data_IF_270985569819
#
_entry.id   IF_270985569819
#
_cell.length_a   1.000
_cell.length_b   1.000
_cell.length_c   1.000
_cell.angle_alpha   90.00
_cell.angle_beta   90.00
_cell.angle_gamma   90.00
#
_symmetry.space_group_name_H-M   'P 1'
#
loop_
_entity.id
_entity.type
_entity.pdbx_description
1 polymer ?
#
# COMPACT_ATOMS: atom_id res chain seq x y z
N UNK A 1 13.31 9.51 20.28
CA UNK A 1 12.40 8.67 19.25
C UNK A 1 10.91 8.18 19.26
N UNK A 2 10.02 8.22 18.89
CA UNK A 2 9.03 8.09 19.31
C UNK A 2 8.55 6.37 18.93
N UNK A 3 7.64 5.84 20.36
CA UNK A 3 7.43 4.25 19.90
C UNK A 3 6.07 4.22 19.05
N UNK A 4 6.04 4.44 17.78
CA UNK A 4 5.10 3.78 16.96
C UNK A 4 4.08 2.58 16.54
N UNK A 5 4.69 1.63 17.68
CA UNK A 5 4.37 0.06 17.50
C UNK A 5 4.22 0.17 19.47
N UNK A 6 3.14 -0.39 19.52
CA UNK A 6 2.43 -1.18 21.00
C UNK A 6 2.54 -2.66 20.77
N UNK A 7 2.26 -2.75 21.96
CA UNK A 7 2.19 -4.26 22.29
C UNK A 7 1.15 -4.27 23.57
N UNK A 8 -0.07 -4.58 23.49
CA UNK A 8 -1.20 -4.67 24.63
C UNK A 8 -1.68 -6.46 24.85
N UNK A 9 -1.68 -7.28 25.43
CA UNK A 9 -1.59 -8.77 25.46
C UNK A 9 -3.81 -8.65 25.54
N UNK A 10 -4.38 -7.45 26.11
CA UNK A 10 -5.80 -7.47 25.85
C UNK A 10 -6.40 -6.92 24.80
N UNK A 11 -5.38 -6.57 23.35
CA UNK A 11 -5.93 -5.91 22.19
C UNK A 11 -5.04 -7.20 21.11
N UNK A 12 -5.67 -7.91 20.01
CA UNK A 12 -5.55 -8.07 18.96
C UNK A 12 -5.13 -9.58 19.58
N UNK A 13 -4.76 -10.41 20.63
CA UNK A 13 -4.01 -11.06 21.24
C UNK A 13 -2.81 -10.74 21.46
N UNK A 14 -2.29 -9.82 21.90
CA UNK A 14 -1.02 -9.39 22.19
C UNK A 14 -0.16 -9.00 20.76
N UNK A 15 -0.82 -9.22 19.40
CA UNK A 15 -0.28 -8.71 18.35
C UNK A 15 0.20 -7.49 18.13
N UNK A 16 1.60 -6.72 17.19
CA UNK A 16 2.18 -5.70 17.53
C UNK A 16 1.16 -5.24 16.63
N UNK A 17 0.91 -3.58 17.31
CA UNK A 17 -0.19 -2.81 16.75
C UNK A 17 0.66 -1.45 16.53
N UNK A 18 -0.18 -0.81 15.71
CA UNK A 18 0.36 0.67 15.38
C UNK A 18 -0.77 1.72 16.62
N UNK A 19 0.20 2.51 17.25
CA UNK A 19 -0.04 3.33 17.99
C UNK A 19 -1.10 4.41 17.77
N UNK A 20 -2.36 3.95 18.62
CA UNK A 20 -3.62 5.02 18.59
C UNK A 20 -4.43 4.53 17.60
N UNK A 21 -4.19 3.26 16.94
CA UNK A 21 -5.10 2.11 15.91
C UNK A 21 -5.34 0.85 16.62
N UNK A 22 -6.32 0.12 15.93
CA UNK A 22 -6.52 -1.00 15.78
C UNK A 22 -6.26 -1.88 15.06
N UNK A 23 -4.98 -1.31 14.33
CA UNK A 23 -4.73 -2.29 13.21
C UNK A 23 -3.40 -3.10 13.46
N UNK A 24 -3.09 -3.88 13.39
CA UNK A 24 -1.96 -5.02 13.17
C UNK A 24 -0.50 -4.24 12.39
N UNK A 25 0.41 -4.25 13.33
CA UNK A 25 1.58 -4.55 11.95
C UNK A 25 1.64 -5.25 10.89
N UNK A 26 1.33 -6.65 11.24
CA UNK A 26 1.20 -7.94 9.89
C UNK A 26 0.25 -7.38 8.86
N UNK A 27 -0.87 -6.64 9.12
CA UNK A 27 -1.80 -6.63 8.04
C UNK A 27 -1.22 -5.76 7.50
N UNK A 28 -0.68 -4.83 7.55
CA UNK A 28 -0.10 -3.72 7.14
C UNK A 28 1.35 -4.16 5.88
N UNK A 29 2.49 -5.36 6.90
CA UNK A 29 2.88 -5.76 5.73
C UNK A 29 1.90 -6.59 4.95
N UNK A 30 1.45 -7.47 5.28
CA UNK A 30 0.75 -7.63 4.08
C UNK A 30 -0.47 -7.45 2.94
N UNK A 31 -0.26 -5.98 3.16
CA UNK A 31 -1.29 -5.10 2.20
C UNK A 31 0.22 -4.28 1.40
N UNK A 32 0.98 -4.34 2.09
CA UNK A 32 2.34 -3.79 0.94
C UNK A 32 3.36 -5.00 0.65
N UNK A 33 3.11 -6.43 0.84
CA UNK A 33 3.74 -7.59 0.06
C UNK A 33 2.41 -7.98 -0.93
N UNK A 34 1.09 -7.90 -0.94
CA UNK A 34 0.02 -7.94 -2.06
C UNK A 34 0.42 -6.59 -3.10
N UNK A 35 1.50 -5.82 -3.28
CA UNK A 35 1.67 -4.79 -4.20
C UNK A 35 1.25 -3.48 -3.83
N UNK A 36 0.91 -3.69 -2.61
CA UNK A 36 0.21 -1.95 -2.56
C UNK A 36 1.51 -0.87 -1.92
N UNK A 37 1.82 -0.33 -2.94
CA UNK A 37 2.90 0.46 -2.87
C UNK A 37 2.26 1.90 -1.84
N UNK A 38 3.20 2.09 -0.52
CA UNK A 38 2.66 3.25 -0.48
C UNK A 38 2.36 4.77 -1.42
N UNK A 39 1.56 5.64 -1.76
CA UNK A 39 1.83 6.79 -2.58
C UNK A 39 2.71 7.74 -1.99
N UNK A 40 4.24 7.41 -2.52
CA UNK A 40 5.17 8.24 -2.21
C UNK A 40 5.09 9.51 -3.48
N UNK A 41 3.96 10.65 -3.18
CA UNK A 41 4.06 11.40 -4.14
C UNK A 41 5.12 11.52 -4.20
N UNK A 42 5.64 11.55 -5.55
CA UNK A 42 7.05 11.63 -6.63
C UNK A 42 7.15 11.36 -7.79
N UNK A 43 5.76 11.28 -8.95
CA UNK A 43 6.14 11.65 -10.16
C UNK A 43 4.83 11.68 -10.58
N UNK A 44 5.01 13.38 -10.83
CA UNK A 44 3.50 13.60 -11.80
C UNK A 44 3.66 13.27 -12.93
N UNK A 45 2.71 11.94 -13.13
CA UNK A 45 2.69 11.38 -14.74
C UNK A 45 1.44 10.57 -14.85
N UNK A 46 0.64 10.80 -14.00
CA UNK A 46 -0.88 10.35 -14.04
C UNK A 46 -1.59 11.17 -14.78
N UNK A 47 -1.32 11.29 -16.11
CA UNK A 47 -2.21 11.88 -17.36
C UNK A 47 -2.35 10.69 -18.28
N UNK A 48 -2.29 9.24 -18.63
CA UNK A 48 -2.45 8.61 -19.74
C UNK A 48 -2.51 7.06 -19.77
N UNK A 49 -2.90 6.32 -17.89
CA UNK A 49 -3.19 5.38 -17.96
C UNK A 49 -4.18 4.24 -18.74
N UNK A 50 -5.49 5.22 -18.77
CA UNK A 50 -6.17 4.98 -19.33
C UNK A 50 -6.11 4.81 -21.02
N UNK A 51 -5.14 5.83 -21.59
CA UNK A 51 -4.92 6.17 -23.27
C UNK A 51 -3.90 5.52 -23.33
N UNK A 52 -3.28 4.55 -22.56
CA UNK A 52 -2.20 3.83 -23.37
C UNK A 52 -2.90 2.47 -23.67
N UNK A 53 -3.73 2.07 -22.75
CA UNK A 53 -4.74 0.92 -23.20
C UNK A 53 -5.08 0.75 -24.38
N UNK A 54 -5.59 2.15 -24.86
CA UNK A 54 -5.94 2.39 -26.18
C UNK A 54 -5.17 2.72 -27.34
N UNK A 55 -4.21 3.01 -27.34
CA UNK A 55 -3.15 3.59 -28.41
C UNK A 55 -2.37 2.03 -28.11
N UNK A 56 -1.96 1.20 -27.27
CA UNK A 56 -1.26 -0.17 -27.60
C UNK A 56 -2.08 -0.83 -28.69
N UNK A 57 -3.41 -0.91 -28.75
CA UNK A 57 -3.96 -1.87 -29.73
C UNK A 57 -4.34 -1.65 -31.42
N UNK A 58 -3.64 -0.14 -31.42
CA UNK A 58 -3.97 0.14 -33.22
C UNK A 58 -2.44 0.19 -34.24
N UNK A 59 -1.21 -0.35 -33.14
CA UNK A 59 -0.40 -0.36 -33.58
C UNK A 59 0.95 -1.36 -33.64
N UNK A 60 -0.06 -2.56 -33.48
CA UNK A 60 0.81 -4.14 -33.97
C UNK A 60 0.14 -4.00 -35.19
N UNK A 61 1.95 -4.10 -36.16
CA UNK A 61 1.10 -5.19 -37.29
C UNK A 61 0.16 -6.62 -37.31
N UNK A 62 -0.76 -6.28 -37.64
CA UNK A 62 -1.43 -7.56 -38.57
C UNK A 62 -2.79 -7.03 -39.30
#
# INVERSE_FOLDING_TARGET
MENRITFNPNILQGKPIIKGTRISVEFILELLASGMRPEVSGTRKDRTRILWNLRGAKDGLL
#
